data_IF_581591273719
#
_entry.id   IF_581591273719
#
_cell.length_a   1.000
_cell.length_b   1.000
_cell.length_c   1.000
_cell.angle_alpha   90.00
_cell.angle_beta   90.00
_cell.angle_gamma   90.00
#
_symmetry.space_group_name_H-M   'P 1'
#
loop_
_entity.id
_entity.type
_entity.pdbx_description
1 polymer ?
#
# COMPACT_ATOMS: atom_id res chain seq x y z
N UNK A 1 10.34 -4.76 4.05
CA UNK A 1 9.82 -6.04 3.14
C UNK A 1 9.31 -5.00 2.08
N UNK A 2 9.28 -5.13 1.06
CA UNK A 2 8.79 -4.72 -0.11
C UNK A 2 7.40 -5.07 -0.89
N UNK A 3 6.52 -4.02 -0.48
CA UNK A 3 5.27 -4.50 -0.81
C UNK A 3 4.52 -3.66 -1.95
N UNK A 4 3.67 -4.38 -3.25
CA UNK A 4 3.07 -3.42 -4.16
C UNK A 4 1.73 -4.05 -4.04
N UNK A 5 1.08 -2.25 -4.19
CA UNK A 5 -0.57 -2.41 -3.75
C UNK A 5 -1.03 -2.07 -5.29
N UNK A 6 -1.80 -2.84 -5.86
CA UNK A 6 -2.40 -2.33 -6.95
C UNK A 6 -4.00 -2.45 -6.47
N UNK A 7 -4.34 -1.03 -7.03
CA UNK A 7 -5.54 -0.82 -6.83
C UNK A 7 -5.77 0.43 -5.94
N UNK A 8 -5.50 1.83 -5.46
CA UNK A 8 -5.54 2.91 -4.53
C UNK A 8 -6.84 3.19 -4.06
N UNK A 9 -8.25 2.54 -4.27
CA UNK A 9 -9.70 2.63 -3.54
C UNK A 9 -9.22 2.91 -2.41
N UNK A 10 -9.92 2.81 -1.56
CA UNK A 10 -10.14 2.76 -0.25
C UNK A 10 -9.53 1.78 0.61
N UNK A 11 -9.78 0.33 0.27
CA UNK A 11 -9.34 -0.50 0.83
C UNK A 11 -7.70 -0.39 0.65
N UNK A 12 -6.77 -0.29 -0.57
CA UNK A 12 -5.36 -0.30 -1.28
C UNK A 12 -5.19 0.75 -0.63
N UNK A 13 -5.72 2.18 -0.08
CA UNK A 13 -4.50 2.77 0.60
C UNK A 13 -4.82 2.82 1.98
N UNK A 14 -5.85 2.54 2.26
CA UNK A 14 -5.90 1.86 4.27
C UNK A 14 -4.84 0.90 4.42
N UNK A 15 -4.78 -0.05 3.64
CA UNK A 15 -3.89 -1.14 4.01
C UNK A 15 -2.66 -0.60 3.29
N UNK A 16 -2.64 -0.27 2.68
CA UNK A 16 -1.24 0.14 2.38
C UNK A 16 -0.27 1.38 3.42
N UNK A 17 -1.06 2.08 3.73
CA UNK A 17 -0.96 2.99 5.10
C UNK A 17 -0.64 2.58 6.33
N UNK A 18 -1.15 1.40 6.54
CA UNK A 18 -0.81 0.43 8.09
C UNK A 18 0.05 -0.30 7.31
N UNK A 19 0.56 -1.00 6.09
CA UNK A 19 1.91 -1.63 5.87
C UNK A 19 3.39 -0.84 6.00
N UNK A 20 2.85 0.59 5.59
CA UNK A 20 3.81 1.41 5.56
C UNK A 20 4.37 2.07 7.02
N UNK A 21 3.35 2.61 7.97
CA UNK A 21 3.55 2.45 8.94
C UNK A 21 4.26 1.30 9.79
N UNK A 22 4.08 0.27 9.89
CA UNK A 22 4.59 -1.08 9.83
C UNK A 22 6.07 -0.64 9.54
N UNK A 23 6.95 -0.22 9.12
CA UNK A 23 7.94 -0.22 8.23
C UNK A 23 8.40 -0.81 6.83
N UNK A 24 7.17 -1.28 6.55
CA UNK A 24 6.77 -1.58 4.93
C UNK A 24 7.77 -0.95 3.72
N UNK A 25 7.81 -1.00 2.75
CA UNK A 25 8.04 -0.40 1.50
C UNK A 25 7.13 -0.46 0.70
N UNK A 26 6.41 0.71 0.79
CA UNK A 26 5.00 0.11 -0.26
C UNK A 26 5.06 1.07 -1.41
N UNK A 27 4.79 0.76 -2.53
CA UNK A 27 4.64 1.31 -3.57
C UNK A 27 3.15 0.76 -4.08
N UNK A 28 2.27 2.13 -4.28
CA UNK A 28 0.85 1.80 -4.89
C UNK A 28 0.74 1.88 -6.17
N UNK A 29 0.18 1.39 -7.07
CA UNK A 29 0.05 1.43 -8.51
C UNK A 29 -1.29 1.34 -8.48
N UNK A 30 -1.90 2.43 -9.41
CA UNK A 30 -3.75 2.24 -9.98
C UNK A 30 -3.50 2.53 -11.53
N UNK A 31 -4.58 2.36 -12.10
CA UNK A 31 -4.62 2.99 -13.47
C UNK A 31 -4.92 4.65 -14.32
#
# INVERSE_FOLDING_TARGET
MKITMIGTGYVGLVSGACFADFGHDVVCVDK
#
